data_IF_949378785272
#
_entry.id   IF_949378785272
#
_cell.length_a   1.000
_cell.length_b   1.000
_cell.length_c   1.000
_cell.angle_alpha   90.00
_cell.angle_beta   90.00
_cell.angle_gamma   90.00
#
_symmetry.space_group_name_H-M   'P 1'
#
loop_
_entity.id
_entity.type
_entity.pdbx_description
1 polymer ?
#
# COMPACT_ATOMS: atom_id res chain seq x y z
N UNK A 1 -3.69 -34.72 4.22
CA UNK A 1 -4.00 -33.66 2.76
C UNK A 1 -4.23 -32.46 4.00
N UNK A 2 -2.94 -31.63 4.52
CA UNK A 2 -3.51 -30.58 4.84
C UNK A 2 -3.37 -29.48 4.01
N UNK A 3 -5.11 -28.61 3.66
CA UNK A 3 -5.43 -28.11 3.77
C UNK A 3 -3.89 -26.59 3.65
N UNK A 4 -3.09 -26.35 2.95
CA UNK A 4 -2.60 -24.96 2.98
C UNK A 4 -3.56 -23.86 2.87
N UNK A 5 -4.41 -23.42 3.76
CA UNK A 5 -4.84 -22.16 3.25
C UNK A 5 -3.54 -21.25 3.51
N UNK A 6 -3.27 -20.94 2.57
CA UNK A 6 -1.88 -19.64 2.14
C UNK A 6 -2.92 -18.75 2.11
N UNK A 7 -2.72 -17.80 3.59
CA UNK A 7 -3.97 -16.96 3.96
C UNK A 7 -3.26 -15.48 2.76
N UNK A 8 -4.28 -15.32 2.19
CA UNK A 8 -4.54 -14.21 1.11
C UNK A 8 -3.10 -13.45 1.38
N UNK A 9 -2.20 -13.03 0.17
CA UNK A 9 -1.69 -12.70 0.74
C UNK A 9 -1.74 -11.05 1.33
N UNK A 10 -1.04 -10.34 1.81
CA UNK A 10 -1.48 -8.91 2.83
C UNK A 10 -0.10 -7.81 2.55
N UNK A 11 -0.73 -6.59 2.02
CA UNK A 11 0.47 -5.66 1.99
C UNK A 11 -0.08 -4.78 3.40
N UNK A 12 0.75 -4.54 4.19
CA UNK A 12 0.60 -3.04 5.20
C UNK A 12 1.74 -2.45 5.46
N UNK A 13 1.78 -0.84 5.55
CA UNK A 13 2.43 -0.05 6.03
C UNK A 13 2.27 0.96 6.11
N UNK A 14 3.09 2.37 6.04
CA UNK A 14 2.89 3.65 6.78
C UNK A 14 2.88 4.32 5.99
N UNK A 15 1.50 5.97 5.32
CA UNK A 15 2.02 6.87 4.23
C UNK A 15 2.70 7.24 5.58
N UNK A 16 3.81 8.60 5.25
CA UNK A 16 4.42 8.86 5.66
C UNK A 16 4.59 10.43 5.12
N UNK A 17 4.71 12.09 5.64
CA UNK A 17 4.96 13.04 4.80
C UNK A 17 5.69 14.12 5.12
N UNK A 18 7.37 14.16 5.35
CA UNK A 18 7.96 15.38 5.48
C UNK A 18 8.01 14.50 7.20
N UNK A 19 8.16 13.07 7.11
CA UNK A 19 8.85 12.14 8.29
C UNK A 19 7.81 11.89 9.14
N UNK A 20 6.71 12.57 9.09
CA UNK A 20 5.11 12.46 10.12
C UNK A 20 4.30 11.27 9.21
N UNK A 21 4.00 11.04 10.14
CA UNK A 21 2.44 9.83 9.67
C UNK A 21 1.19 10.80 9.41
N UNK A 22 0.90 10.29 8.42
CA UNK A 22 -0.66 11.02 7.45
C UNK A 22 -1.51 10.21 7.26
N UNK A 23 -2.70 10.81 8.10
CA UNK A 23 -3.93 10.26 8.18
C UNK A 23 -4.88 10.93 6.72
N UNK A 24 -5.97 10.94 6.23
CA UNK A 24 -6.78 10.76 5.29
C UNK A 24 -5.99 10.76 4.14
N UNK A 25 -4.53 10.38 3.67
CA UNK A 25 -4.55 9.95 2.94
C UNK A 25 -4.84 8.58 2.14
N UNK A 26 -5.73 8.86 0.99
CA UNK A 26 -5.93 8.02 -0.15
C UNK A 26 -5.11 7.22 -0.67
N UNK A 27 -4.89 5.56 -0.40
CA UNK A 27 -3.91 4.37 -0.78
C UNK A 27 -4.47 3.79 -1.84
N UNK A 28 -4.22 3.71 -3.24
CA UNK A 28 -5.16 2.75 -4.05
C UNK A 28 -3.91 1.62 -4.53
N UNK A 29 -4.27 0.70 -4.39
CA UNK A 29 -3.63 -0.85 -4.94
C UNK A 29 -3.87 -1.08 -6.29
N UNK A 30 -3.01 -1.05 -7.17
CA UNK A 30 -3.08 -1.32 -8.73
C UNK A 30 -1.96 -2.64 -9.16
N UNK A 31 -3.11 -3.23 -9.56
CA UNK A 31 -2.48 -4.65 -10.34
C UNK A 31 -0.87 -4.37 -11.49
N UNK A 32 -0.26 -5.09 -11.65
CA UNK A 32 0.67 -5.05 -13.14
C UNK A 32 0.16 -4.58 -14.41
N UNK A 33 -1.20 -5.00 -14.66
CA UNK A 33 -2.26 -4.55 -15.96
C UNK A 33 -2.67 -3.50 -15.54
N UNK A 34 -2.83 -2.49 -14.67
CA UNK A 34 -3.56 -1.13 -13.99
C UNK A 34 -4.74 -0.82 -13.99
N UNK A 35 -4.98 -2.29 -13.47
CA UNK A 35 -6.68 -2.40 -12.45
C UNK A 35 -6.14 -1.90 -11.30
N UNK A 36 -7.11 -1.13 -10.87
CA UNK A 36 -7.12 -1.12 -9.20
C UNK A 36 -8.21 -1.84 -8.21
N UNK A 37 -7.25 -2.74 -7.73
CA UNK A 37 -7.47 -3.86 -6.80
C UNK A 37 -8.40 -3.46 -5.69
N UNK A 38 -7.91 -2.04 -4.97
CA UNK A 38 -8.32 -2.05 -3.98
C UNK A 38 -7.89 -0.17 -3.69
N UNK A 39 -9.28 0.57 -2.69
CA UNK A 39 -8.51 1.17 -2.25
C UNK A 39 -8.83 1.59 -0.82
N UNK A 40 -7.96 2.38 0.04
CA UNK A 40 -8.18 2.75 1.60
C UNK A 40 -7.71 3.99 1.51
N UNK A 41 -7.82 4.43 2.74
CA UNK A 41 -7.43 5.72 3.56
C UNK A 41 -6.77 5.31 4.77
N UNK A 42 -6.06 6.00 4.72
CA UNK A 42 -4.92 5.94 6.17
C UNK A 42 -5.42 6.65 7.14
N UNK A 43 -5.38 5.65 8.63
CA UNK A 43 -5.67 6.33 9.68
C UNK A 43 -4.56 7.46 10.73
N UNK A 44 -4.90 8.39 11.54
CA UNK A 44 -4.49 9.01 12.78
C UNK A 44 -2.65 8.77 12.43
N UNK A 45 -2.93 7.35 12.70
CA UNK A 45 -1.41 6.85 12.98
C UNK A 45 -0.67 6.50 11.22
N UNK A 46 -1.06 6.70 10.25
CA UNK A 46 -1.05 6.72 8.70
C UNK A 46 -0.67 5.29 8.40
N UNK A 47 -1.27 4.50 8.93
CA UNK A 47 -1.19 2.89 8.55
C UNK A 47 -2.36 2.72 7.70
N UNK A 48 -2.07 1.75 6.65
CA UNK A 48 -3.08 1.33 5.78
C UNK A 48 -2.42 -0.32 5.72
N UNK A 49 -3.57 -1.08 4.52
CA UNK A 49 -3.51 -2.36 5.05
C UNK A 49 -4.69 -3.02 3.62
N UNK A 50 -4.15 -3.63 3.21
CA UNK A 50 -4.79 -4.67 1.89
C UNK A 50 -4.48 -6.03 2.29
N UNK A 51 -5.27 -6.90 2.58
CA UNK A 51 -6.08 -8.49 2.93
C UNK A 51 -6.25 -9.01 1.76
N UNK A 52 -6.00 -10.40 1.50
CA UNK A 52 -6.64 -11.23 0.62
C UNK A 52 -6.24 -10.68 -1.21
N UNK A 53 -4.67 -10.68 -0.95
CA UNK A 53 -4.30 -10.32 -2.48
C UNK A 53 -3.86 -11.52 -2.65
N UNK A 54 -3.93 -11.85 -4.69
CA UNK A 54 -3.22 -12.93 -5.18
C UNK A 54 -1.88 -12.73 -5.11
N UNK A 55 -0.77 -13.51 -5.27
CA UNK A 55 0.81 -13.30 -5.57
C UNK A 55 0.58 -12.74 -6.74
N UNK A 56 1.75 -11.54 -6.76
CA UNK A 56 1.82 -10.75 -8.05
C UNK A 56 2.18 -9.43 -7.74
N UNK A 57 2.69 -8.71 -8.87
CA UNK A 57 3.43 -7.47 -8.43
C UNK A 57 2.24 -6.64 -8.69
N UNK A 58 2.33 -5.20 -7.41
CA UNK A 58 0.99 -4.40 -7.38
C UNK A 58 2.08 -3.06 -7.26
N UNK A 59 1.16 -2.34 -8.11
CA UNK A 59 1.64 -0.64 -7.53
C UNK A 59 0.80 0.01 -6.74
N UNK A 60 1.24 0.55 -5.77
CA UNK A 60 0.80 1.18 -4.49
C UNK A 60 0.93 2.80 -4.68
N UNK A 61 -0.07 3.59 -4.73
CA UNK A 61 0.01 4.85 -5.22
C UNK A 61 -0.42 5.37 -4.14
N UNK A 62 -0.43 6.37 -2.83
CA UNK A 62 -0.65 7.27 -2.24
C UNK A 62 -1.27 8.40 -2.88
N UNK A 63 -2.01 9.24 -2.18
CA UNK A 63 -2.39 10.39 -2.76
C UNK A 63 -2.78 11.33 -1.32
N UNK A 64 -2.46 12.39 -0.72
CA UNK A 64 -2.69 13.56 0.11
C UNK A 64 -1.77 14.48 0.34
N UNK A 65 -0.56 14.86 -0.44
CA UNK A 65 -0.20 15.97 -1.31
C UNK A 65 0.48 15.02 -2.60
N UNK A 66 1.29 15.65 -3.30
CA UNK A 66 1.59 15.14 -4.67
C UNK A 66 2.10 13.83 -4.70
N UNK A 67 1.18 12.95 -6.18
CA UNK A 67 0.63 11.91 -5.56
C UNK A 67 2.11 11.17 -5.77
N UNK A 68 2.81 9.94 -5.04
CA UNK A 68 3.30 9.14 -5.17
C UNK A 68 3.12 7.56 -5.59
N UNK A 69 4.02 6.98 -6.61
CA UNK A 69 3.64 5.74 -6.42
C UNK A 69 4.83 4.29 -6.12
N UNK A 70 4.48 3.19 -5.66
CA UNK A 70 5.48 2.67 -5.26
C UNK A 70 5.19 1.09 -5.84
N UNK A 71 6.21 0.74 -6.65
CA UNK A 71 6.33 -0.70 -6.92
C UNK A 71 6.61 -1.57 -6.12
N UNK A 72 5.67 -2.67 -5.79
CA UNK A 72 5.84 -3.80 -4.33
C UNK A 72 5.27 -4.90 -5.66
N UNK A 73 6.42 -6.04 -5.12
CA UNK A 73 5.88 -7.73 -5.65
C UNK A 73 5.43 -8.35 -4.15
N UNK A 74 4.54 -8.89 -4.64
CA UNK A 74 4.07 -9.23 -3.40
C UNK A 74 3.81 -10.97 -3.31
N UNK A 75 4.10 -11.76 -2.60
CA UNK A 75 4.40 -13.45 -2.79
C UNK A 75 4.07 -14.10 -1.63
N UNK A 76 3.49 -13.20 -0.88
CA UNK A 76 3.05 -13.42 0.79
C UNK A 76 2.52 -12.29 1.67
N UNK A 77 3.51 -12.56 2.58
CA UNK A 77 3.12 -11.20 3.43
C UNK A 77 4.15 -10.31 3.39
N UNK A 78 3.74 -8.71 2.97
CA UNK A 78 4.24 -7.91 2.98
C UNK A 78 4.01 -6.88 3.86
N UNK A 79 4.97 -6.74 4.70
CA UNK A 79 5.07 -5.78 6.15
C UNK A 79 6.05 -4.67 6.06
N UNK A 80 5.57 -3.27 6.48
CA UNK A 80 6.61 -2.16 6.58
C UNK A 80 6.68 -1.87 5.33
N UNK A 81 5.69 -1.64 4.27
CA UNK A 81 6.07 -1.03 2.94
C UNK A 81 5.79 0.52 3.43
N UNK A 82 6.92 1.44 3.89
CA UNK A 82 6.68 2.96 4.43
C UNK A 82 6.53 3.55 2.87
N UNK A 83 5.49 4.30 2.74
CA UNK A 83 4.92 5.48 1.84
C UNK A 83 5.80 6.97 2.08
N UNK A 84 6.94 7.48 1.81
CA UNK A 84 6.92 8.36 1.82
C UNK A 84 6.60 9.66 0.69
N UNK A 85 5.78 10.50 1.48
CA UNK A 85 4.99 11.49 0.51
C UNK A 85 6.30 12.64 0.81
N UNK A 86 6.80 12.99 -0.38
CA UNK A 86 7.40 14.48 -0.28
C UNK A 86 6.94 15.40 -1.19
N UNK A 87 6.51 16.40 0.02
CA UNK A 87 6.74 17.92 -1.37
C UNK A 87 7.75 17.89 -1.87
N UNK A 88 7.45 17.94 -2.80
CA UNK A 88 8.07 18.78 -4.24
C UNK A 88 7.66 20.10 -4.15
N UNK A 89 9.00 20.43 -2.76
CA UNK A 89 9.15 22.10 -2.76
C UNK A 89 9.70 22.70 -4.29
N UNK A 90 8.67 22.84 -4.79
CA UNK A 90 9.48 24.45 -5.81
C UNK A 90 8.94 25.70 -5.31
#
# INVERSE_FOLDING_TARGET
>A
MEVELHPGAHLRGTVRGAGVPLSDARVTLVDSVGNVVATTTTGVDGAYAFSDLDSGAYIVTATGHPPRAAEVAVSGGVDGLDIELAHSSE
#
